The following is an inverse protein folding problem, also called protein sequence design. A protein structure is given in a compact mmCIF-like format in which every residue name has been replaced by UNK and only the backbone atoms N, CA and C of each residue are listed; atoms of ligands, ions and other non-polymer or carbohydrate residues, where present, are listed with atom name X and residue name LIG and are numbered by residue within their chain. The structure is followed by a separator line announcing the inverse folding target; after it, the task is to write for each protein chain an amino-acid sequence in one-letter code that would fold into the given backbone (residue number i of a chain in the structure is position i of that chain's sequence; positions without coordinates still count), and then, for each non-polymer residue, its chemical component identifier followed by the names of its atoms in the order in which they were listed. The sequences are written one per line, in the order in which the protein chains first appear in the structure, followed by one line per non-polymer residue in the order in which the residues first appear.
data_IF_260399315329
#
_entry.id   IF_260399315329
#
_cell.length_a   1.000
_cell.length_b   1.000
_cell.length_c   1.000
_cell.angle_alpha   90.00
_cell.angle_beta   90.00
_cell.angle_gamma   90.00
#
_symmetry.space_group_name_H-M   'P 1'
#
loop_
_entity.id
_entity.type
_entity.pdbx_description
1 polymer ?
#
# COMPACT_ATOMS: atom_id res chain seq x y z
N UNK A 1 18.76 -19.87 -1.61
CA UNK A 1 19.29 -18.35 -1.73
C UNK A 1 18.42 -17.69 -0.20
N UNK A 2 18.65 -17.55 0.93
CA UNK A 2 18.48 -16.54 1.92
C UNK A 2 18.90 -15.10 1.47
N UNK A 3 17.63 -14.64 0.92
CA UNK A 3 17.24 -12.74 1.21
C UNK A 3 17.88 -12.55 2.00
N UNK A 4 18.63 -11.64 2.72
CA UNK A 4 18.61 -11.20 4.17
C UNK A 4 17.44 -10.26 3.92
N UNK A 5 16.34 -9.82 4.65
CA UNK A 5 15.50 -9.10 5.04
C UNK A 5 15.80 -7.88 5.45
N UNK A 6 16.08 -6.60 4.40
CA UNK A 6 16.91 -5.22 4.50
C UNK A 6 14.85 -4.16 4.95
N UNK A 7 15.49 -3.98 6.03
CA UNK A 7 14.28 -3.02 6.70
C UNK A 7 14.04 -1.67 5.91
N UNK A 8 15.30 -1.09 5.15
CA UNK A 8 15.17 -0.16 4.64
C UNK A 8 14.61 -0.28 3.40
N UNK A 9 14.51 -1.15 2.69
CA UNK A 9 13.82 -1.52 1.42
C UNK A 9 12.47 -1.20 1.33
N UNK A 10 12.15 -0.46 0.47
CA UNK A 10 10.91 0.28 0.00
C UNK A 10 9.76 -0.83 -0.43
N UNK A 11 8.73 -0.88 0.73
CA UNK A 11 7.08 -2.02 0.02
C UNK A 11 7.11 -1.28 -1.04
N UNK A 12 6.72 -2.34 -2.36
CA UNK A 12 6.39 -2.43 -3.44
C UNK A 12 4.83 -2.88 -3.34
N UNK A 13 3.99 -1.68 -3.40
CA UNK A 13 2.24 -2.15 -3.33
C UNK A 13 1.50 -2.60 -5.25
N UNK A 14 1.75 -3.77 -5.61
CA UNK A 14 1.53 -4.30 -6.86
C UNK A 14 -0.28 -3.92 -6.78
N UNK A 15 -0.93 -3.08 -8.30
CA UNK A 15 -1.65 -3.24 -8.58
C UNK A 15 -2.76 -4.14 -7.86
N UNK A 16 -2.92 -5.76 -8.18
CA UNK A 16 -3.61 -6.33 -7.23
C UNK A 16 -3.85 -6.52 -5.93
N UNK A 17 -2.56 -5.78 -4.86
CA UNK A 17 -2.90 -5.46 -3.57
C UNK A 17 -3.87 -4.11 -3.52
N UNK A 18 -3.67 -2.86 -4.61
CA UNK A 18 -4.36 -1.75 -4.09
C UNK A 18 -5.85 -2.04 -4.65
N UNK A 19 -6.06 -2.99 -5.80
CA UNK A 19 -7.79 -3.48 -5.85
C UNK A 19 -7.81 -4.04 -4.97
N UNK A 20 -7.43 -4.83 -4.15
CA UNK A 20 -8.13 -5.82 -3.45
C UNK A 20 -8.55 -4.79 -2.03
N UNK A 21 -7.52 -4.19 -1.70
CA UNK A 21 -7.51 -2.82 -0.34
C UNK A 21 -8.83 -1.71 -0.91
N UNK A 22 -9.28 -1.74 -1.80
CA UNK A 22 -10.24 -0.69 -2.57
C UNK A 22 -9.47 0.70 -2.41
N UNK A 23 -8.09 0.75 -2.57
CA UNK A 23 -7.23 2.02 -2.46
C UNK A 23 -7.62 3.19 -3.02
N UNK A 24 -7.84 4.28 -2.30
CA UNK A 24 -7.51 5.46 -2.76
C UNK A 24 -6.60 6.17 -3.25
N UNK A 25 -5.98 7.06 -4.31
CA UNK A 25 -4.85 7.25 -4.63
C UNK A 25 -4.96 8.99 -4.80
N UNK A 26 -4.52 9.89 -3.87
CA UNK A 26 -4.68 11.48 -4.08
C UNK A 26 -3.66 11.80 -4.88
N UNK A 27 -3.57 12.24 -6.30
CA UNK A 27 -2.40 12.56 -7.09
C UNK A 27 -2.07 14.28 -6.68
N UNK A 28 -2.73 14.80 -6.15
CA UNK A 28 -2.25 16.50 -5.63
C UNK A 28 -1.28 15.60 -4.31
N UNK A 29 -1.51 14.94 -3.33
CA UNK A 29 -0.73 15.12 -2.47
C UNK A 29 0.19 13.83 -1.99
N UNK A 30 -0.15 13.04 -2.81
CA UNK A 30 0.85 11.66 -2.85
C UNK A 30 0.64 10.75 -2.39
N UNK A 31 -1.11 10.58 -1.44
CA UNK A 31 -1.12 10.07 -0.64
C UNK A 31 -1.85 8.71 -0.86
N UNK A 32 -1.53 7.66 -0.21
CA UNK A 32 -2.82 6.73 -0.48
C UNK A 32 -3.66 5.85 0.75
N UNK A 33 -5.17 6.19 0.20
CA UNK A 33 -5.71 5.51 1.93
C UNK A 33 -6.44 4.13 1.51
N UNK A 34 -6.30 3.59 2.26
CA UNK A 34 -6.77 2.04 2.11
C UNK A 34 -8.29 1.69 3.08
N UNK A 35 -9.48 0.82 3.03
CA UNK A 35 -10.58 0.65 3.45
C UNK A 35 -10.51 -0.41 4.01
N UNK A 36 -10.55 -0.71 5.35
CA UNK A 36 -10.51 -1.69 6.02
C UNK A 36 -11.92 -2.02 6.96
N UNK A 37 -13.01 -2.88 6.90
CA UNK A 37 -13.96 -2.80 7.41
C UNK A 37 -14.64 -1.61 7.90
N UNK A 38 -14.90 -0.99 5.88
CA UNK A 38 -15.75 0.57 6.19
C UNK A 38 -14.52 1.36 6.67
N UNK A 39 -14.02 1.50 7.28
CA UNK A 39 -13.18 2.53 7.91
C UNK A 39 -11.80 2.67 7.45
N UNK A 40 -11.47 4.53 6.86
CA UNK A 40 -10.85 4.70 5.98
C UNK A 40 -9.02 4.40 7.25
N UNK A 41 -8.48 3.38 6.63
CA UNK A 41 -6.94 3.32 7.59
C UNK A 41 -5.58 3.74 6.81
N UNK A 42 -4.82 4.72 7.07
CA UNK A 42 -3.63 5.90 6.22
C UNK A 42 -2.42 5.09 7.35
#
# INVERSE_FOLDING_TARGET
MDIEEDEEAPILLGRPFLTTGKALIDMETGEIKFRVDGKEVT
#
